data_IF_548026252666
#
_entry.id   IF_548026252666
#
_cell.length_a   1.000
_cell.length_b   1.000
_cell.length_c   1.000
_cell.angle_alpha   90.00
_cell.angle_beta   90.00
_cell.angle_gamma   90.00
#
_symmetry.space_group_name_H-M   'P 1'
#
loop_
_entity.id
_entity.type
_entity.pdbx_description
1 polymer ?
#
# COMPACT_ATOMS: atom_id res chain seq x y z
N UNK A 1 8.39 9.77 -5.85
CA UNK A 1 8.36 8.64 -4.99
C UNK A 1 8.05 9.69 -3.60
N UNK A 2 7.03 10.68 -3.73
CA UNK A 2 7.34 11.50 -2.38
C UNK A 2 6.05 11.41 -1.09
N UNK A 3 5.01 10.54 -1.77
CA UNK A 3 4.19 10.51 -1.00
C UNK A 3 4.61 8.87 -0.04
N UNK A 4 5.85 8.04 -0.12
CA UNK A 4 5.85 7.06 0.11
C UNK A 4 5.36 7.05 1.66
N UNK A 5 6.14 8.01 2.42
CA UNK A 5 5.95 8.05 3.93
C UNK A 5 4.39 8.15 4.26
N UNK A 6 3.67 9.20 3.62
CA UNK A 6 2.50 9.07 3.99
C UNK A 6 1.72 7.49 4.02
N UNK A 7 1.89 6.85 2.52
CA UNK A 7 1.58 5.53 2.26
C UNK A 7 2.11 4.34 3.68
N UNK A 8 3.26 4.64 4.22
CA UNK A 8 3.50 3.76 5.11
C UNK A 8 3.23 4.14 6.55
N UNK A 9 3.15 5.20 6.61
CA UNK A 9 2.28 5.48 7.81
C UNK A 9 0.73 5.16 7.84
N UNK A 10 0.08 5.44 7.20
CA UNK A 10 -1.32 4.90 6.46
C UNK A 10 -1.68 3.15 6.66
N UNK A 11 -0.65 2.60 6.07
CA UNK A 11 -0.08 1.09 6.62
C UNK A 11 -0.18 0.30 7.57
N UNK A 12 1.18 1.08 8.09
CA UNK A 12 1.56 0.93 9.39
C UNK A 12 0.39 1.24 10.40
N UNK A 13 -0.32 2.25 10.58
CA UNK A 13 -1.79 2.00 11.21
C UNK A 13 -2.64 1.06 10.86
N UNK A 14 -2.59 0.39 10.28
CA UNK A 14 -3.79 -1.16 9.94
C UNK A 14 -2.95 -1.81 10.09
N UNK A 15 -1.94 -2.30 9.77
CA UNK A 15 -1.28 -3.45 9.60
C UNK A 15 -0.19 -3.50 10.73
N UNK A 16 0.43 -2.61 11.76
CA UNK A 16 1.55 -2.90 12.70
C UNK A 16 1.37 -3.94 13.34
N UNK A 17 0.29 -4.99 13.52
CA UNK A 17 0.25 -5.67 14.55
C UNK A 17 0.50 -6.89 13.90
N UNK A 18 -0.34 -6.94 12.61
CA UNK A 18 -0.20 -7.84 11.47
C UNK A 18 1.28 -8.59 10.49
N UNK A 19 1.55 -7.31 10.41
CA UNK A 19 2.86 -7.04 10.01
C UNK A 19 2.70 -8.36 8.74
N UNK A 20 1.90 -7.55 7.46
CA UNK A 20 2.10 -8.66 6.79
C UNK A 20 3.39 -8.51 5.11
N UNK A 21 3.93 -9.41 4.54
CA UNK A 21 4.73 -8.92 3.51
C UNK A 21 4.17 -7.90 2.75
N UNK A 22 5.34 -6.93 2.68
CA UNK A 22 4.08 -6.16 1.64
C UNK A 22 5.56 -5.31 0.87
N UNK A 23 5.37 -4.86 -0.53
CA UNK A 23 6.03 -4.52 -1.57
C UNK A 23 5.41 -3.18 -1.95
N UNK A 24 6.58 -2.04 -1.59
CA UNK A 24 5.64 -0.89 -2.59
C UNK A 24 6.33 -0.42 -3.61
N UNK A 25 5.77 0.19 -4.63
CA UNK A 25 6.60 0.45 -5.74
C UNK A 25 6.10 1.33 -6.07
N UNK A 26 6.78 2.56 -7.07
CA UNK A 26 6.21 3.67 -8.10
C UNK A 26 5.81 3.10 -9.50
N UNK A 27 5.04 3.80 -10.36
CA UNK A 27 4.50 3.19 -11.38
C UNK A 27 4.09 4.42 -12.03
N UNK A 28 4.18 4.25 -13.47
CA UNK A 28 3.88 5.33 -14.11
C UNK A 28 2.30 5.75 -14.39
N UNK A 29 1.70 5.18 -14.03
CA UNK A 29 0.18 5.74 -13.58
C UNK A 29 -1.05 5.01 -13.42
N UNK A 30 -1.67 4.69 -12.44
CA UNK A 30 -3.07 4.05 -12.68
C UNK A 30 -4.18 3.66 -13.26
N UNK A 31 -5.01 3.08 -13.39
CA UNK A 31 -5.88 3.41 -14.19
C UNK A 31 -6.72 4.25 -13.95
N UNK A 32 -7.22 5.00 -13.03
CA UNK A 32 -7.81 6.66 -13.00
C UNK A 32 -6.65 7.27 -12.36
N UNK A 33 -6.33 8.78 -13.51
CA UNK A 33 -6.02 9.63 -12.80
C UNK A 33 -6.07 10.49 -11.93
N UNK A 34 -7.19 10.15 -11.14
CA UNK A 34 -6.77 10.61 -9.90
C UNK A 34 -6.62 10.01 -8.38
N UNK A 35 -6.48 8.89 -8.85
CA UNK A 35 -6.10 7.71 -7.65
C UNK A 35 -4.48 7.95 -7.69
N UNK A 36 -4.02 8.09 -6.14
CA UNK A 36 -2.59 8.33 -5.67
C UNK A 36 -2.29 7.22 -5.52
N UNK A 37 -2.28 5.86 -5.00
CA UNK A 37 -2.01 4.81 -5.07
C UNK A 37 -3.19 3.83 -4.79
N UNK A 38 -2.88 2.39 -5.10
CA UNK A 38 -3.20 1.25 -5.03
C UNK A 38 -2.99 -0.14 -4.23
N UNK A 39 -3.39 -1.15 -3.56
CA UNK A 39 -2.89 -1.38 -2.73
C UNK A 39 -4.04 -2.85 -2.98
N UNK A 40 -2.83 -3.94 -3.38
CA UNK A 40 -3.60 -5.38 -3.96
C UNK A 40 -2.86 -6.25 -2.38
N UNK A 41 -3.56 -6.85 -1.57
CA UNK A 41 -3.77 -7.86 -0.53
C UNK A 41 -4.56 -9.23 -0.97
N UNK A 42 -3.02 -9.94 -0.58
CA UNK A 42 -3.79 -11.56 -0.32
C UNK A 42 -3.79 -12.18 1.18
N UNK A 43 -4.74 -12.87 1.30
CA UNK A 43 -5.02 -13.59 2.59
C UNK A 43 -5.33 -14.77 3.00
N UNK A 44 -4.88 -15.80 3.80
CA UNK A 44 -5.14 -17.09 3.99
C UNK A 44 -5.64 -17.23 5.50
N UNK A 45 -6.73 -17.81 5.05
CA UNK A 45 -7.81 -17.87 6.81
C UNK A 45 -7.58 -19.48 6.87
N UNK A 46 -7.83 -19.50 8.25
CA UNK A 46 -7.58 -21.02 8.83
C UNK A 46 -8.72 -21.65 9.31
#
# INVERSE_FOLDING_TARGET
MDDWEAIGRAHGAVFSEIRPASTLVEVSRLINPELLVEIEVDAVVG
#
